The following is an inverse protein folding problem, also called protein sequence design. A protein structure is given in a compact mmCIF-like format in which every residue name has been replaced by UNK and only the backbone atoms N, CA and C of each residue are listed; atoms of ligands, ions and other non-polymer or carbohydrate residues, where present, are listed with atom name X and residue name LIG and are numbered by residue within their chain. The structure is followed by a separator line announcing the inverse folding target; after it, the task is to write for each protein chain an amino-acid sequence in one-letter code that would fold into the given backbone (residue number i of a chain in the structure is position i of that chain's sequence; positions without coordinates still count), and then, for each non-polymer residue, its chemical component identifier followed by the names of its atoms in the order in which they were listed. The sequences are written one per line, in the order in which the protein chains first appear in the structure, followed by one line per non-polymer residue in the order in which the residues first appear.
data_IF_218914061501
#
_entry.id   IF_218914061501
#
_cell.length_a   1.000
_cell.length_b   1.000
_cell.length_c   1.000
_cell.angle_alpha   90.00
_cell.angle_beta   90.00
_cell.angle_gamma   90.00
#
_symmetry.space_group_name_H-M   'P 1'
#
loop_
_entity.id
_entity.type
_entity.pdbx_description
1 polymer ?
#
# COMPACT_ATOMS: atom_id res chain seq x y z
N UNK A 1 23.58 5.35 35.22
CA UNK A 1 22.15 4.76 34.57
C UNK A 1 21.84 6.37 34.04
N UNK A 2 21.71 7.11 32.60
CA UNK A 2 21.41 7.65 32.33
C UNK A 2 19.54 7.85 31.91
N UNK A 3 18.64 7.99 32.57
CA UNK A 3 17.19 7.78 32.31
C UNK A 3 17.29 9.19 31.17
N UNK A 4 17.30 8.03 30.23
CA UNK A 4 16.78 8.82 28.55
C UNK A 4 15.42 8.65 28.57
N UNK A 5 14.41 8.88 29.55
CA UNK A 5 13.34 9.29 29.19
C UNK A 5 12.87 9.50 27.98
N UNK A 6 12.11 9.01 26.87
CA UNK A 6 11.84 9.70 25.81
C UNK A 6 10.76 10.42 26.12
N UNK A 7 10.76 11.80 25.52
CA UNK A 7 9.29 12.89 25.62
C UNK A 7 8.19 11.92 25.60
N UNK A 8 6.94 12.10 26.71
CA UNK A 8 5.65 11.39 26.01
C UNK A 8 5.04 12.13 24.92
N UNK A 9 4.01 11.27 24.21
CA UNK A 9 3.10 11.63 23.41
C UNK A 9 2.70 13.19 23.08
N UNK A 10 2.62 13.62 24.25
CA UNK A 10 1.91 15.11 24.66
C UNK A 10 2.84 16.34 24.41
N UNK A 11 3.87 16.18 24.32
CA UNK A 11 5.52 16.69 24.11
C UNK A 11 5.82 16.83 22.64
N UNK A 12 5.57 16.29 21.91
CA UNK A 12 5.76 16.23 20.91
C UNK A 12 5.24 17.88 19.86
N UNK A 13 6.34 18.36 19.51
CA UNK A 13 6.46 19.23 18.87
C UNK A 13 6.05 18.97 17.22
N UNK A 14 4.35 19.22 17.10
CA UNK A 14 4.24 19.34 15.35
C UNK A 14 4.60 20.30 14.54
N UNK A 15 4.45 19.88 13.63
CA UNK A 15 5.23 20.78 12.45
C UNK A 15 3.39 21.73 11.92
N UNK A 16 3.67 23.20 11.75
CA UNK A 16 2.70 23.73 11.12
C UNK A 16 2.85 24.26 9.79
N UNK A 17 3.87 22.94 9.04
CA UNK A 17 3.90 23.43 7.53
C UNK A 17 2.57 22.87 7.03
N UNK A 18 2.20 22.83 5.90
CA UNK A 18 0.54 22.58 4.93
C UNK A 18 1.66 21.57 3.68
N UNK A 19 2.34 20.25 5.00
CA UNK A 19 2.40 18.98 3.69
C UNK A 19 1.02 18.05 3.03
N UNK A 20 0.95 18.45 2.32
CA UNK A 20 -0.02 17.22 1.54
C UNK A 20 0.26 15.48 1.30
N UNK A 21 -0.82 15.02 2.31
CA UNK A 21 -0.48 13.51 2.43
C UNK A 21 -1.07 12.57 1.17
N UNK A 22 -0.32 11.85 0.38
CA UNK A 22 -0.41 10.98 -0.50
C UNK A 22 0.25 9.69 0.20
N UNK A 23 -0.98 8.66 -1.01
CA UNK A 23 -0.40 7.73 -0.11
C UNK A 23 -0.04 6.78 -1.61
N UNK A 24 1.05 5.74 -1.73
CA UNK A 24 1.43 4.67 -2.82
C UNK A 24 0.56 4.67 -3.66
N UNK A 25 0.03 3.88 -3.44
CA UNK A 25 -1.55 3.44 -4.08
C UNK A 25 -2.35 4.55 -4.95
N UNK A 26 -2.84 5.78 -4.28
CA UNK A 26 -3.40 7.01 -5.03
C UNK A 26 -2.92 7.62 -6.05
N UNK A 27 -0.97 7.77 -5.44
CA UNK A 27 -0.21 8.23 -6.59
C UNK A 27 -0.19 7.85 -7.54
N UNK A 28 -0.39 6.44 -8.03
CA UNK A 28 -0.47 5.20 -9.35
C UNK A 28 -1.03 6.09 -10.21
N UNK A 29 -2.35 7.10 -9.80
CA UNK A 29 -3.29 7.54 -10.87
C UNK A 29 -2.52 8.76 -11.17
N UNK A 30 -1.78 9.77 -9.95
CA UNK A 30 -0.87 10.75 -10.91
C UNK A 30 0.15 10.70 -11.49
N UNK A 31 0.44 9.07 -12.05
CA UNK A 31 1.37 8.64 -13.06
C UNK A 31 1.14 8.54 -14.34
N UNK A 32 -0.68 8.58 -14.43
CA UNK A 32 -0.60 8.72 -16.11
C UNK A 32 -0.69 9.61 -16.39
N UNK A 33 0.09 9.52 -17.87
CA UNK A 33 0.15 10.93 -18.21
C UNK A 33 -1.56 11.30 -19.06
N UNK A 34 -1.82 12.88 -19.29
CA UNK A 34 -2.54 13.45 -19.99
C UNK A 34 -2.38 13.10 -21.01
N UNK A 35 -2.92 12.74 -21.79
CA UNK A 35 -3.20 12.03 -23.21
C UNK A 35 -4.49 11.63 -22.85
N UNK A 36 -4.92 11.57 -24.51
CA UNK A 36 -6.75 11.14 -24.78
C UNK A 36 -6.92 10.28 -25.47
N UNK A 37 -5.77 9.15 -25.51
CA UNK A 37 -5.84 7.76 -26.03
C UNK A 37 -5.87 6.90 -24.62
N UNK A 38 -7.29 6.51 -24.18
CA UNK A 38 -6.89 5.31 -22.49
C UNK A 38 -6.10 4.30 -23.25
N UNK A 39 -6.18 3.26 -24.07
CA UNK A 39 -4.93 2.41 -24.34
C UNK A 39 -3.55 3.02 -24.33
N UNK A 40 -3.23 3.99 -24.72
CA UNK A 40 -1.74 4.58 -24.27
C UNK A 40 -1.61 5.13 -23.36
N UNK A 41 -2.56 5.36 -22.81
CA UNK A 41 -2.42 6.51 -21.25
C UNK A 41 -2.17 4.95 -19.97
N UNK A 42 -2.77 4.04 -20.26
CA UNK A 42 -2.33 2.97 -19.43
C UNK A 42 -1.27 1.98 -20.01
N UNK A 43 -1.06 2.08 -20.93
CA UNK A 43 0.35 1.36 -21.38
C UNK A 43 1.46 2.34 -21.11
N UNK A 44 1.54 3.78 -20.61
CA UNK A 44 2.57 4.37 -20.82
C UNK A 44 2.58 4.41 -18.53
N UNK A 45 1.88 4.29 -17.92
CA UNK A 45 1.80 3.98 -16.55
C UNK A 45 2.69 2.81 -16.23
N UNK A 46 3.04 1.47 -17.44
CA UNK A 46 3.72 0.22 -16.57
C UNK A 46 5.24 1.30 -16.09
N UNK A 47 6.11 2.24 -17.39
CA UNK A 47 7.02 2.46 -17.51
C UNK A 47 7.49 3.76 -17.01
N UNK A 48 6.30 4.69 -16.03
CA UNK A 48 5.78 5.71 -14.69
C UNK A 48 6.04 4.83 -13.87
N UNK A 49 5.98 3.57 -13.43
CA UNK A 49 5.80 3.33 -12.00
C UNK A 49 7.50 2.86 -11.05
N UNK A 50 7.12 3.62 -10.13
CA UNK A 50 8.60 3.69 -9.28
C UNK A 50 9.31 2.47 -9.10
N UNK A 51 10.56 2.52 -9.13
CA UNK A 51 11.54 1.56 -8.05
C UNK A 51 10.44 0.86 -7.07
N UNK A 52 10.82 -0.61 -6.97
CA UNK A 52 11.04 -0.91 -5.87
C UNK A 52 11.19 -0.49 -4.47
N UNK A 53 12.76 -0.19 -4.19
CA UNK A 53 13.45 0.93 -3.63
C UNK A 53 12.95 1.19 -2.63
N UNK A 54 12.48 2.28 -3.52
CA UNK A 54 11.65 3.57 -3.46
C UNK A 54 10.71 3.55 -2.97
N UNK A 55 9.54 2.73 -3.07
CA UNK A 55 8.61 2.30 -2.29
C UNK A 55 8.38 1.72 -0.70
N UNK A 56 9.77 0.32 -0.73
CA UNK A 56 10.40 0.01 0.10
C UNK A 56 10.68 0.80 1.45
N UNK A 57 11.48 2.00 0.78
CA UNK A 57 12.27 2.99 2.03
C UNK A 57 10.85 3.50 2.75
N UNK A 58 10.65 4.00 1.23
CA UNK A 58 8.88 5.33 2.41
C UNK A 58 8.34 4.80 2.94
N UNK A 59 7.82 3.59 2.99
CA UNK A 59 7.19 2.15 3.98
C UNK A 59 7.75 1.97 4.91
N UNK A 60 9.03 1.47 5.22
CA UNK A 60 9.88 1.55 6.19
C UNK A 60 9.93 2.61 6.85
N UNK A 61 9.54 3.93 6.67
CA UNK A 61 9.85 4.82 7.50
C UNK A 61 8.95 5.26 7.99
N UNK A 62 7.29 4.70 7.67
CA UNK A 62 6.04 5.07 8.09
C UNK A 62 5.76 3.71 8.97
N UNK A 63 7.00 2.88 8.77
CA UNK A 63 6.35 1.61 9.89
C UNK A 63 7.07 1.67 10.77
N UNK A 64 8.45 2.52 10.69
CA UNK A 64 9.54 2.97 12.06
C UNK A 64 8.86 3.98 12.78
N UNK A 65 8.26 5.09 12.14
CA UNK A 65 7.53 6.45 12.89
C UNK A 65 5.99 5.94 13.51
N UNK A 66 5.25 4.42 12.75
CA UNK A 66 4.14 3.99 13.54
C UNK A 66 4.82 3.38 14.65
N UNK A 67 6.01 2.54 15.00
CA UNK A 67 7.03 1.82 16.11
C UNK A 67 7.27 3.29 17.08
N UNK A 68 7.66 3.81 16.88
CA UNK A 68 7.49 4.80 17.74
C UNK A 68 6.23 5.93 17.86
N UNK A 69 5.72 6.21 17.38
CA UNK A 69 3.83 6.40 17.87
C UNK A 69 3.68 5.29 18.96
N UNK A 70 3.92 4.09 18.87
CA UNK A 70 3.28 3.18 19.83
C UNK A 70 4.20 3.01 20.83
N UNK A 71 5.19 3.33 20.72
CA UNK A 71 6.39 3.23 22.15
C UNK A 71 6.19 4.24 22.99
N UNK A 72 5.76 5.69 22.20
CA UNK A 72 5.23 7.07 22.79
C UNK A 72 4.05 7.02 23.44
N UNK A 73 3.15 6.25 22.63
CA UNK A 73 1.59 5.97 23.16
C UNK A 73 1.98 5.53 24.41
N UNK A 74 2.31 4.08 24.84
CA UNK A 74 2.65 3.20 25.87
C UNK A 74 3.02 3.80 27.23
N UNK A 75 3.92 5.24 27.05
CA UNK A 75 4.60 6.11 27.94
C UNK A 75 3.66 6.94 28.45
N UNK A 76 2.56 7.09 27.20
CA UNK A 76 1.31 8.45 27.94
C UNK A 76 0.08 7.59 27.22
N UNK A 77 -0.46 6.70 27.95
CA UNK A 77 -1.62 6.14 27.08
C UNK A 77 -2.79 7.28 27.28
N UNK A 78 -2.90 8.02 28.04
CA UNK A 78 -3.78 9.43 28.06
C UNK A 78 -4.00 10.22 26.74
N UNK A 79 -3.02 9.99 26.16
CA UNK A 79 -2.94 10.94 24.86
C UNK A 79 -3.12 9.73 23.68
N UNK A 80 -3.37 8.70 23.87
CA UNK A 80 -3.33 7.90 22.47
C UNK A 80 -4.64 8.10 22.54
N UNK A 81 -5.88 8.52 23.09
CA UNK A 81 -7.18 8.48 22.38
C UNK A 81 -7.55 10.00 21.36
N UNK A 82 -6.65 10.86 21.66
CA UNK A 82 -6.50 12.07 21.07
C UNK A 82 -5.83 12.22 19.80
N UNK A 83 -5.09 11.32 19.68
CA UNK A 83 -3.79 10.76 18.38
C UNK A 83 -3.24 9.73 17.62
N UNK A 84 -4.63 8.74 18.23
CA UNK A 84 -4.72 7.72 17.26
C UNK A 84 -4.91 7.41 16.08
N UNK A 85 -5.52 8.75 15.10
CA UNK A 85 -5.51 8.61 14.03
C UNK A 85 -4.17 9.30 13.19
N UNK A 86 -2.92 9.84 13.90
CA UNK A 86 -1.70 10.42 13.30
C UNK A 86 -1.65 8.59 13.58
N UNK A 87 -1.67 7.92 14.32
CA UNK A 87 -0.85 6.38 14.42
C UNK A 87 -1.78 5.45 13.47
N UNK A 88 -3.11 5.70 12.80
CA UNK A 88 -3.64 5.08 11.93
C UNK A 88 -3.23 5.52 10.78
N UNK A 89 -2.64 6.63 10.58
CA UNK A 89 -2.66 7.07 9.17
C UNK A 89 -1.04 7.11 8.79
N UNK A 90 0.02 6.44 9.63
CA UNK A 90 1.12 6.17 9.79
C UNK A 90 1.12 4.24 9.27
N UNK A 91 0.15 3.92 10.05
CA UNK A 91 -0.33 2.23 9.47
C UNK A 91 -0.65 2.19 8.15
N UNK A 92 -1.57 3.07 7.85
CA UNK A 92 -1.93 3.21 6.47
C UNK A 92 -0.90 3.33 5.85
N UNK A 93 -0.10 4.43 5.31
CA UNK A 93 1.20 4.70 4.90
C UNK A 93 1.92 3.76 4.41
N UNK A 94 2.47 3.06 5.58
CA UNK A 94 3.33 1.81 5.72
C UNK A 94 2.61 0.79 4.93
N UNK A 95 1.66 0.13 5.55
CA UNK A 95 0.70 -0.96 4.74
C UNK A 95 0.25 -0.20 2.94
N UNK A 96 -0.06 0.46 2.53
CA UNK A 96 0.09 1.30 1.32
C UNK A 96 1.28 0.75 0.48
N UNK A 97 2.38 1.45 0.98
CA UNK A 97 3.45 1.29 0.55
C UNK A 97 4.39 -0.39 0.58
N UNK A 98 3.73 -0.96 1.07
CA UNK A 98 4.14 -2.55 1.35
C UNK A 98 3.56 -3.12 0.16
N UNK A 99 2.20 -3.17 -0.14
CA UNK A 99 1.06 -3.71 -0.87
C UNK A 99 1.57 -2.70 -2.49
N UNK A 100 1.65 -1.91 -2.65
CA UNK A 100 2.29 -0.87 -3.85
C UNK A 100 3.69 -2.13 -4.33
N UNK A 101 4.38 -1.95 -3.34
CA UNK A 101 5.81 -2.53 -3.54
C UNK A 101 5.56 -4.35 -4.43
N UNK A 102 4.20 -4.23 -3.66
CA UNK A 102 3.99 -6.11 -4.51
C UNK A 102 3.33 -5.99 -5.95
N UNK A 103 2.61 -4.99 -6.36
CA UNK A 103 1.67 -4.46 -6.80
C UNK A 103 2.79 -4.88 -8.19
N UNK A 104 3.57 -3.52 -8.02
CA UNK A 104 4.72 -3.05 -9.09
C UNK A 104 5.60 -4.63 -9.10
N UNK A 105 5.66 -4.63 -10.75
CA UNK A 105 6.43 -5.58 -11.23
C UNK A 105 7.75 -5.41 -11.52
N UNK A 106 8.77 -6.40 -11.60
CA UNK A 106 10.07 -6.22 -11.11
C UNK A 106 10.81 -5.57 -12.64
N UNK A 107 11.29 -4.56 -12.83
CA UNK A 107 11.69 -3.72 -13.96
C UNK A 107 13.40 -4.00 -14.39
N UNK A 108 14.06 -3.84 -13.23
CA UNK A 108 15.47 -3.89 -13.17
C UNK A 108 15.62 -5.30 -12.23
N UNK A 109 17.04 -5.11 -12.33
CA UNK A 109 17.81 -5.98 -11.31
C UNK A 109 17.80 -6.10 -9.78
N UNK A 110 18.13 -4.36 -9.78
CA UNK A 110 17.38 -3.94 -8.49
C UNK A 110 16.07 -4.60 -7.79
N UNK A 111 15.12 -4.40 -8.46
CA UNK A 111 13.72 -4.54 -8.57
C UNK A 111 13.42 -6.13 -8.17
N UNK A 112 14.03 -6.93 -8.97
CA UNK A 112 14.30 -8.93 -8.72
C UNK A 112 14.95 -8.85 -7.47
N UNK A 113 15.86 -8.04 -7.13
CA UNK A 113 16.86 -8.19 -5.51
C UNK A 113 15.67 -7.97 -4.52
N UNK A 114 15.37 -7.05 -4.60
CA UNK A 114 13.95 -6.06 -3.91
C UNK A 114 12.91 -6.92 -3.46
N UNK A 115 12.66 -7.72 -4.33
CA UNK A 115 11.04 -8.92 -4.12
C UNK A 115 11.82 -9.77 -3.56
N UNK A 116 13.00 -10.54 -3.67
CA UNK A 116 13.32 -11.41 -3.44
C UNK A 116 13.37 -11.53 -1.97
N UNK A 117 14.28 -10.06 -1.58
CA UNK A 117 14.37 -9.85 -0.09
C UNK A 117 13.38 -9.71 0.63
N UNK A 118 12.04 -9.22 0.08
CA UNK A 118 10.81 -9.27 0.64
C UNK A 118 10.44 -10.68 0.94
N UNK A 119 10.03 -11.46 -0.62
CA UNK A 119 9.55 -12.71 -0.31
C UNK A 119 10.35 -13.43 0.80
N UNK A 120 11.93 -12.91 1.14
CA UNK A 120 12.79 -14.25 2.55
C UNK A 120 12.59 -13.62 3.75
N UNK A 121 12.33 -12.26 3.55
CA UNK A 121 11.67 -11.48 4.95
C UNK A 121 10.46 -12.16 5.55
N UNK A 122 9.61 -11.99 4.53
CA UNK A 122 8.30 -12.72 5.09
C UNK A 122 8.19 -14.13 5.00
N UNK A 123 9.05 -14.60 4.63
CA UNK A 123 9.30 -15.93 4.92
C UNK A 123 9.70 -16.41 6.40
N UNK A 124 10.71 -15.36 6.51
CA UNK A 124 11.56 -15.59 8.12
C UNK A 124 10.49 -15.24 8.97
N UNK A 125 9.61 -14.13 8.98
CA UNK A 125 8.58 -13.42 9.72
C UNK A 125 7.43 -15.11 10.10
N UNK A 126 7.00 -14.93 8.98
CA UNK A 126 5.88 -16.27 8.98
C UNK A 126 6.36 -17.82 9.43
N UNK A 127 7.78 -18.01 9.55
CA UNK A 127 8.12 -19.00 10.35
C UNK A 127 8.28 -18.80 11.42
N UNK A 128 8.51 -17.49 12.25
CA UNK A 128 8.77 -17.16 13.48
C UNK A 128 7.73 -17.11 13.96
N UNK A 129 6.25 -17.40 13.62
CA UNK A 129 5.10 -17.01 14.13
C UNK A 129 4.61 -15.46 14.09
N UNK A 130 5.66 -14.79 13.85
CA UNK A 130 5.25 -12.86 14.11
C UNK A 130 4.79 -12.32 12.61
N UNK A 131 4.13 -13.36 12.06
CA UNK A 131 3.16 -12.76 10.47
C UNK A 131 1.47 -12.40 11.48
N UNK A 132 1.28 -11.00 11.09
CA UNK A 132 0.08 -10.59 11.30
C UNK A 132 -1.19 -10.79 10.40
N UNK A 133 -1.03 -11.39 8.90
CA UNK A 133 -1.92 -12.06 8.12
C UNK A 133 -1.96 -13.57 8.28
N UNK A 134 -2.85 -14.35 7.61
CA UNK A 134 -3.14 -15.56 7.39
C UNK A 134 -1.90 -16.07 6.60
N UNK A 135 -1.00 -17.13 7.14
CA UNK A 135 0.13 -17.51 6.55
C UNK A 135 0.05 -18.03 4.83
N UNK A 136 -1.01 -18.51 4.70
CA UNK A 136 -1.51 -18.89 3.60
C UNK A 136 -1.75 -17.92 2.15
N UNK A 137 -2.47 -16.85 3.21
CA UNK A 137 -2.76 -15.73 2.23
C UNK A 137 -1.44 -14.66 1.90
N UNK A 138 -0.57 -14.44 2.62
CA UNK A 138 0.70 -13.58 2.24
C UNK A 138 1.47 -14.74 1.70
N UNK A 139 1.63 -16.07 1.00
CA UNK A 139 1.82 -16.91 0.33
C UNK A 139 1.38 -16.69 -1.07
N UNK A 140 0.19 -16.66 -1.30
CA UNK A 140 -0.66 -16.10 -2.89
C UNK A 140 -0.02 -14.34 -2.87
N UNK A 141 0.14 -13.84 -1.87
CA UNK A 141 0.35 -12.32 -2.32
C UNK A 141 2.19 -12.36 -2.47
N UNK A 142 2.78 -13.34 -2.09
CA UNK A 142 4.61 -13.31 -2.62
C UNK A 142 4.32 -14.33 -4.17
N UNK A 143 3.26 -14.87 -4.30
CA UNK A 143 3.62 -15.66 -5.66
C UNK A 143 3.46 -14.23 -6.64
N UNK A 144 4.12 -14.94 -7.75
CA UNK A 144 4.20 -14.05 -9.12
C UNK A 144 2.71 -13.86 -9.57
N UNK A 145 2.77 -12.66 -9.42
CA UNK A 145 1.65 -12.23 -10.42
C UNK A 145 1.08 -11.80 -11.38
N UNK A 146 3.09 -11.84 -12.32
CA UNK A 146 2.91 -11.87 -13.53
C UNK A 146 3.92 -13.00 -14.18
N UNK A 147 3.80 -13.53 -15.54
CA UNK A 147 4.75 -14.56 -15.83
C UNK A 147 6.16 -13.87 -16.22
N UNK A 148 6.77 -13.69 -15.06
CA UNK A 148 7.93 -13.35 -15.07
C UNK A 148 9.05 -14.06 -15.83
N UNK A 149 9.24 -13.81 -17.26
CA UNK A 149 10.99 -14.76 -18.18
C UNK A 149 11.91 -14.86 -16.95
N UNK A 150 11.92 -14.04 -16.33
CA UNK A 150 13.07 -13.89 -15.31
C UNK A 150 13.14 -15.48 -14.22
N UNK A 151 14.28 -15.65 -14.27
CA UNK A 151 14.15 -17.00 -13.23
C UNK A 151 14.34 -16.29 -11.78
N UNK A 152 13.38 -16.81 -10.61
CA UNK A 152 13.46 -16.31 -9.24
C UNK A 152 14.78 -16.32 -8.83
N UNK A 153 15.23 -14.95 -8.74
CA UNK A 153 16.46 -14.75 -7.74
C UNK A 153 15.75 -15.69 -6.26
N UNK A 154 16.86 -16.24 -5.97
CA UNK A 154 16.49 -17.00 -4.35
C UNK A 154 18.16 -16.42 -3.52
N UNK A 155 17.47 -15.38 -2.47
CA UNK A 155 18.57 -14.94 -1.65
C UNK A 155 18.84 -15.97 -0.27
N UNK A 156 20.11 -16.13 -0.58
CA UNK A 156 20.83 -17.62 0.31
C UNK A 156 21.34 -16.34 1.33
N UNK A 157 22.52 -16.57 2.68
CA UNK A 157 22.75 -16.09 3.31
C UNK A 157 23.58 -14.56 2.96
N UNK A 158 24.46 -14.60 1.89
CA UNK A 158 25.08 -13.61 0.83
C UNK A 158 24.44 -12.91 0.23
N UNK A 159 24.88 -11.35 0.27
CA UNK A 159 24.44 -10.51 -1.19
C UNK A 159 24.95 -10.59 -2.17
N UNK A 160 24.55 -10.81 -3.46
CA UNK A 160 25.34 -10.51 -4.45
C UNK A 160 26.31 -9.32 -4.92
N UNK A 161 27.00 -10.28 -5.61
CA UNK A 161 27.85 -8.65 -5.58
C UNK A 161 27.40 -7.63 -6.62
N UNK A 162 27.32 -6.07 -5.83
CA UNK A 162 26.68 -5.08 -6.77
C UNK A 162 25.47 -4.89 -6.24
N UNK A 163 24.93 -5.71 -5.38
CA UNK A 163 23.59 -5.32 -4.64
C UNK A 163 23.78 -4.81 -2.99
N UNK A 164 25.21 -4.71 -2.69
CA UNK A 164 25.36 -3.68 -1.38
C UNK A 164 24.65 -2.48 -0.97
N UNK A 165 24.52 -1.77 -2.15
CA UNK A 165 23.46 -0.63 -2.24
C UNK A 165 22.11 -0.63 -1.78
N UNK A 166 21.84 -1.52 -2.64
CA UNK A 166 19.99 -1.97 -2.65
C UNK A 166 19.98 -2.40 -1.44
N UNK A 167 20.68 -3.42 -1.05
CA UNK A 167 20.94 -4.19 0.42
C UNK A 167 20.15 -3.19 1.66
N UNK A 168 21.10 -2.48 1.98
CA UNK A 168 21.80 -0.86 2.43
C UNK A 168 20.15 -0.55 2.73
N UNK A 169 19.62 -0.04 1.40
CA UNK A 169 18.23 0.56 1.41
C UNK A 169 17.31 0.11 1.40
N UNK A 170 16.89 -1.43 1.37
CA UNK A 170 15.88 -2.68 1.40
C UNK A 170 15.50 -2.87 3.08
N UNK A 171 17.18 -2.70 3.86
CA UNK A 171 16.85 -2.97 5.25
C UNK A 171 16.49 -1.62 5.77
N UNK A 172 16.71 -0.49 5.54
CA UNK A 172 16.34 0.91 5.89
C UNK A 172 17.49 1.14 6.89
N UNK A 173 18.89 1.01 6.26
CA UNK A 173 20.15 1.37 6.75
C UNK A 173 20.52 2.91 6.30
N UNK A 174 19.66 2.65 4.88
CA UNK A 174 19.78 4.47 4.41
C UNK A 174 18.42 4.06 4.13
N UNK A 175 17.89 5.37 4.46
CA UNK A 175 16.89 5.90 4.81
C UNK A 175 16.40 7.12 4.26
N UNK A 176 15.39 7.62 3.04
CA UNK A 176 14.85 8.82 2.14
C UNK A 176 14.74 9.56 2.92
N UNK A 177 15.58 11.03 3.09
CA UNK A 177 15.19 11.88 3.48
C UNK A 177 13.59 13.01 3.50
N UNK A 178 12.99 13.07 4.38
CA UNK A 178 12.06 14.31 4.02
C UNK A 178 12.35 15.32 2.84
N UNK A 179 11.33 15.11 1.65
CA UNK A 179 11.57 16.12 0.61
C UNK A 179 10.72 17.44 0.86
N UNK A 180 11.07 18.73 1.29
CA UNK A 180 10.30 19.92 1.47
C UNK A 180 10.02 20.48 0.01
N UNK A 181 9.11 19.42 -0.51
CA UNK A 181 8.57 19.96 -1.99
C UNK A 181 7.03 19.61 -2.62
N UNK A 182 6.70 20.88 -2.71
CA UNK A 182 4.76 21.09 -3.13
C UNK A 182 4.39 19.72 -3.98
N UNK A 183 5.43 19.30 -4.40
CA UNK A 183 4.52 17.83 -5.31
C UNK A 183 3.62 17.31 -4.76
N UNK A 184 2.89 15.86 -5.51
CA UNK A 184 1.57 15.77 -5.49
C UNK A 184 1.92 14.47 -5.25
N UNK A 185 3.27 13.66 -5.35
CA UNK A 185 4.01 12.52 -4.90
C UNK A 185 4.04 12.03 -3.64
N UNK A 186 4.42 10.93 -3.45
CA UNK A 186 4.64 10.73 -2.17
C UNK A 186 5.60 10.58 -1.14
N UNK A 187 5.44 10.88 -0.35
CA UNK A 187 6.56 11.60 0.68
C UNK A 187 6.94 10.67 1.68
N UNK A 188 8.30 11.19 2.55
CA UNK A 188 8.09 9.89 4.07
C UNK A 188 7.43 11.05 4.76
N UNK A 189 6.67 10.73 6.08
CA UNK A 189 5.70 11.63 6.57
C UNK A 189 6.82 11.35 8.23
N UNK A 190 7.02 11.97 8.94
CA UNK A 190 6.75 11.59 10.31
C UNK A 190 6.18 12.08 11.25
N UNK A 191 6.01 10.86 12.45
CA UNK A 191 4.58 11.59 13.66
C UNK A 191 5.04 13.06 13.97
N UNK A 192 5.65 14.06 13.73
CA UNK A 192 5.82 15.19 13.62
C UNK A 192 5.11 15.92 12.67
N UNK A 193 4.60 15.73 11.66
CA UNK A 193 3.57 16.01 11.07
C UNK A 193 1.77 15.15 11.27
N UNK A 194 1.42 15.34 12.37
CA UNK A 194 0.55 15.11 13.07
C UNK A 194 -0.30 15.82 12.49
N UNK A 195 -0.65 17.19 12.47
CA UNK A 195 -1.81 17.49 12.11
C UNK A 195 -1.90 17.46 10.39
N UNK A 196 -1.26 16.93 9.71
CA UNK A 196 -1.49 16.62 8.00
C UNK A 196 -1.90 15.27 8.17
N UNK A 197 -1.32 14.52 9.05
CA UNK A 197 -1.52 13.49 8.67
C UNK A 197 -3.18 13.51 9.71
N UNK A 198 -3.34 13.60 10.49
CA UNK A 198 -5.00 13.82 10.91
C UNK A 198 -5.34 14.04 10.23
N UNK A 199 -5.59 14.85 9.23
CA UNK A 199 -6.44 15.73 8.49
C UNK A 199 -6.82 15.02 6.90
N UNK A 200 -5.84 14.11 7.09
CA UNK A 200 -5.67 13.46 5.77
C UNK A 200 -6.36 12.16 6.19
N UNK A 201 -6.41 11.32 7.23
CA UNK A 201 -6.60 10.54 7.89
C UNK A 201 -8.28 10.88 8.15
N UNK A 202 -8.52 11.92 8.70
CA UNK A 202 -10.13 12.08 8.64
C UNK A 202 -11.17 12.63 7.24
N UNK A 203 -9.98 12.96 5.64
CA UNK A 203 -10.80 12.95 5.12
C UNK A 203 -10.03 12.12 3.79
N UNK A 204 -11.25 10.91 4.11
CA UNK A 204 -10.91 9.76 3.92
C UNK A 204 -11.13 9.37 1.98
N UNK A 205 -11.07 8.62 1.35
CA UNK A 205 -11.63 8.68 -0.23
C UNK A 205 -12.70 8.39 -0.51
N UNK A 206 -13.77 8.88 -0.94
CA UNK A 206 -14.93 7.83 -1.50
C UNK A 206 -15.07 6.36 -1.72
N UNK A 207 -15.16 5.66 -1.21
CA UNK A 207 -14.99 3.72 -1.52
C UNK A 207 -15.62 3.67 -1.85
N UNK A 208 -17.39 4.06 -2.72
CA UNK A 208 -18.39 3.98 -3.44
C UNK A 208 -17.66 4.52 -5.21
N UNK A 209 -17.35 5.82 -4.85
CA UNK A 209 -16.73 6.47 -6.67
C UNK A 209 -15.39 5.69 -6.94
N UNK A 210 -14.71 5.13 -5.67
CA UNK A 210 -13.22 3.85 -6.33
C UNK A 210 -14.13 2.99 -6.88
N UNK A 211 -15.20 2.42 -6.06
CA UNK A 211 -15.45 1.30 -6.74
C UNK A 211 -15.93 1.24 -8.21
N UNK A 212 -16.62 2.23 -8.29
CA UNK A 212 -17.37 2.07 -9.98
C UNK A 212 -16.15 2.48 -10.58
N UNK A 213 -15.09 3.34 -10.36
CA UNK A 213 -13.95 3.95 -11.24
C UNK A 213 -13.09 1.97 -11.67
N UNK A 214 -13.62 1.39 -10.40
CA UNK A 214 -12.66 -0.07 -10.65
C UNK A 214 -13.26 -0.79 -11.95
N UNK A 215 -14.50 -0.42 -11.68
CA UNK A 215 -15.52 -1.56 -12.25
C UNK A 215 -15.70 -1.23 -13.94
N UNK A 216 -15.61 0.39 -14.29
CA UNK A 216 -15.30 0.74 -15.39
C UNK A 216 -13.57 0.54 -15.94
N UNK A 217 -12.49 0.49 -15.15
CA UNK A 217 -11.45 -0.22 -15.55
C UNK A 217 -11.35 -1.58 -15.78
N UNK A 218 -12.01 -2.46 -15.32
CA UNK A 218 -12.47 -3.38 -15.27
C UNK A 218 -13.26 -4.06 -16.75
N UNK A 219 -13.86 -3.06 -17.20
CA UNK A 219 -14.89 -3.47 -18.25
C UNK A 219 -14.29 -2.81 -19.45
N UNK A 220 -13.13 -1.62 -18.77
CA UNK A 220 -11.83 -1.51 -20.40
C UNK A 220 -11.29 -2.63 -20.77
N UNK A 221 -10.31 -3.53 -19.69
CA UNK A 221 -9.58 -4.38 -19.51
C UNK A 221 -10.26 -5.18 -20.85
N UNK A 222 -11.50 -5.67 -20.40
CA UNK A 222 -12.53 -6.82 -20.82
C UNK A 222 -12.49 -6.19 -22.68
N UNK A 223 -13.21 -5.13 -23.10
CA UNK A 223 -12.81 -4.24 -24.21
C UNK A 223 -11.77 -4.32 -24.92
N UNK A 224 -10.75 -4.19 -24.66
CA UNK A 224 -9.18 -4.30 -25.06
C UNK A 224 -9.04 -5.18 -25.23
N UNK A 225 -9.46 -6.69 -24.58
CA UNK A 225 -9.35 -7.63 -24.71
C UNK A 225 -9.90 -8.92 -25.96
N UNK A 226 -10.81 -7.83 -26.87
CA UNK A 226 -11.80 -8.02 -27.28
C UNK A 226 -11.69 -7.52 -28.65
N UNK A 227 -10.98 -6.58 -28.48
CA UNK A 227 -11.30 -5.89 -29.85
C UNK A 227 -9.63 -6.08 -31.32
N UNK A 228 -10.27 -6.26 -32.60
CA UNK A 228 -9.56 -6.84 -33.56
C UNK A 228 -9.79 -5.02 -34.41
N UNK A 229 -8.61 -5.08 -35.25
CA UNK A 229 -7.20 -5.70 -35.14
C UNK A 229 -6.18 -5.02 -33.81
N UNK A 230 -5.30 -6.08 -33.28
CA UNK A 230 -4.77 -5.92 -32.00
C UNK A 230 -3.74 -4.51 -31.88
N UNK A 231 -3.81 -3.47 -30.89
CA UNK A 231 -3.10 -2.43 -30.65
C UNK A 231 -1.62 -2.92 -30.10
N UNK A 232 -0.68 -2.45 -30.30
CA UNK A 232 0.60 -2.40 -30.02
C UNK A 232 1.02 -2.04 -28.50
N UNK A 233 0.18 -1.65 -28.11
CA UNK A 233 0.05 -1.09 -26.41
C UNK A 233 -0.82 -1.87 -25.51
N UNK A 234 -1.84 -3.15 -26.31
CA UNK A 234 -2.90 -3.76 -25.45
C UNK A 234 -2.63 -3.93 -24.09
N UNK A 235 -1.11 -5.31 -24.62
CA UNK A 235 -0.63 -5.85 -23.50
C UNK A 235 -0.20 -4.86 -22.54
N UNK A 236 0.46 -3.79 -22.95
CA UNK A 236 0.52 -2.47 -21.31
C UNK A 236 -0.60 -1.75 -21.06
N UNK A 237 -1.71 -1.68 -21.54
CA UNK A 237 -2.76 -1.12 -21.52
C UNK A 237 -3.44 -2.03 -20.31
N UNK A 238 -3.59 -3.16 -20.74
CA UNK A 238 -4.84 -4.04 -19.70
C UNK A 238 -3.82 -4.38 -18.74
N UNK A 239 -2.24 -4.57 -18.38
CA UNK A 239 -1.14 -4.88 -17.67
C UNK A 239 -1.05 -3.30 -16.68
N UNK A 240 -1.89 -2.00 -17.14
CA UNK A 240 -1.39 -1.02 -16.32
C UNK A 240 -2.73 -0.52 -15.65
N UNK A 241 -3.61 -1.08 -16.27
CA UNK A 241 -5.18 -0.72 -15.67
C UNK A 241 -5.53 -2.02 -14.70
N UNK A 242 -4.68 -3.09 -15.19
CA UNK A 242 -4.91 -4.38 -13.77
C UNK A 242 -4.16 -3.61 -12.68
N UNK A 243 -3.60 -3.18 -12.71
CA UNK A 243 -2.00 -2.36 -11.46
C UNK A 243 -3.16 -1.35 -10.31
N UNK A 244 -3.64 -0.63 -11.52
CA UNK A 244 -4.55 0.73 -11.03
C UNK A 244 -5.55 0.46 -10.19
N UNK A 245 -6.35 -0.98 -10.71
CA UNK A 245 -7.52 -1.10 -10.78
C UNK A 245 -7.11 -1.76 -8.89
N UNK A 246 -6.19 -2.35 -9.02
CA UNK A 246 -5.99 -3.44 -7.93
C UNK A 246 -5.10 -2.49 -6.82
N UNK A 247 -4.84 -1.58 -7.26
CA UNK A 247 -4.13 -0.26 -6.51
C UNK A 247 -5.68 0.00 -5.72
N UNK A 248 -6.28 0.53 -6.06
CA UNK A 248 -8.35 0.63 -5.88
C UNK A 248 -8.45 0.20 -5.20
N UNK A 249 -8.57 -1.26 -5.33
CA UNK A 249 -9.36 -2.16 -4.99
C UNK A 249 -8.49 -2.43 -2.98
N UNK A 250 -7.29 -2.50 -3.30
CA UNK A 250 -6.34 -2.38 -1.93
C UNK A 250 -6.25 -0.94 -1.38
N UNK A 251 -6.84 -0.21 -1.80
CA UNK A 251 -7.18 1.43 -1.58
C UNK A 251 -8.48 1.16 -0.30
N UNK A 252 -9.43 1.24 -1.08
CA UNK A 252 -10.94 0.39 -0.41
C UNK A 252 -10.55 -0.62 0.93
N UNK A 253 -9.99 -1.50 0.11
CA UNK A 253 -9.53 -2.45 1.67
C UNK A 253 -8.93 -1.76 3.13
N UNK A 254 -7.62 -0.61 2.32
CA UNK A 254 -7.30 -0.61 3.72
C UNK A 254 -8.17 0.62 4.49
N UNK A 255 -8.72 1.39 3.83
CA UNK A 255 -9.93 2.66 4.49
C UNK A 255 -10.71 1.99 5.44
N UNK A 256 -10.50 2.01 6.52
CA UNK A 256 -12.07 1.87 7.74
C UNK A 256 -12.81 2.18 7.17
N UNK A 257 -14.24 1.51 7.30
CA UNK A 257 -15.01 1.73 6.79
C UNK A 257 -16.08 2.76 8.39
N UNK A 258 -16.39 4.27 8.17
CA UNK A 258 -17.49 4.74 8.06
C UNK A 258 -18.63 5.30 8.17
N UNK A 259 -19.15 5.12 6.88
CA UNK A 259 -20.36 4.52 6.91
C UNK A 259 -20.73 3.50 6.02
N UNK A 260 -22.43 2.83 6.01
CA UNK A 260 -22.78 1.89 5.88
C UNK A 260 -22.49 2.00 4.13
N UNK A 261 -22.14 3.41 3.55
CA UNK A 261 -22.23 2.74 2.46
C UNK A 261 -20.52 2.45 1.92
N UNK A 262 -19.88 3.01 2.73
CA UNK A 262 -18.27 2.52 2.87
C UNK A 262 -18.42 0.88 3.04
N UNK A 263 -19.35 0.00 4.40
CA UNK A 263 -18.85 -1.12 4.59
C UNK A 263 -19.60 -2.37 3.00
N UNK A 264 -20.31 -1.37 2.45
CA UNK A 264 -21.10 -2.11 1.41
C UNK A 264 -19.74 -2.20 -0.06
N UNK A 265 -19.55 -0.69 0.13
CA UNK A 265 -18.12 -1.14 -1.00
C UNK A 265 -17.06 -1.71 -0.78
N UNK A 266 -16.39 -2.34 0.31
CA UNK A 266 -15.98 -3.14 0.94
C UNK A 266 -16.67 -4.75 0.39
N UNK A 267 -17.78 -4.95 1.26
CA UNK A 267 -18.33 -6.04 0.65
C UNK A 267 -18.66 -6.66 -0.84
N UNK A 268 -18.70 -5.26 -1.52
CA UNK A 268 -18.39 -5.91 -2.69
C UNK A 268 -17.38 -5.60 -3.61
N UNK A 269 -16.00 -5.59 -2.77
CA UNK A 269 -14.97 -5.68 -3.57
C UNK A 269 -14.50 -6.94 -3.16
N UNK A 270 -15.03 -7.50 -2.06
CA UNK A 270 -14.88 -9.30 -1.61
C UNK A 270 -15.48 -10.09 -2.64
N UNK A 271 -16.78 -9.70 -3.34
CA UNK A 271 -17.69 -10.63 -3.88
C UNK A 271 -16.81 -10.15 -5.28
N UNK A 272 -16.05 -9.12 -5.92
CA UNK A 272 -15.44 -8.73 -7.17
C UNK A 272 -14.37 -9.73 -7.53
N UNK A 273 -13.77 -9.59 -6.42
CA UNK A 273 -12.48 -10.26 -6.10
C UNK A 273 -12.57 -11.87 -6.11
N UNK A 274 -13.62 -12.05 -5.77
CA UNK A 274 -14.24 -13.70 -5.44
C UNK A 274 -14.56 -14.43 -6.91
N UNK A 275 -15.11 -13.46 -7.70
CA UNK A 275 -15.72 -13.65 -9.07
C UNK A 275 -14.42 -13.36 -10.01
N UNK A 276 -13.52 -12.70 -9.77
CA UNK A 276 -12.59 -12.59 -11.41
C UNK A 276 -11.04 -13.92 -10.73
N UNK A 277 -11.48 -14.77 -11.15
CA UNK A 277 -10.74 -15.49 -10.99
C UNK A 277 -10.08 -15.94 -12.04
N UNK A 278 -9.86 -15.39 -12.98
CA UNK A 278 -8.96 -15.08 -14.38
C UNK A 278 -7.82 -14.37 -14.04
N UNK A 279 -7.66 -13.19 -12.50
CA UNK A 279 -7.18 -12.55 -11.91
C UNK A 279 -5.50 -12.73 -11.56
N UNK A 280 -4.61 -12.56 -11.69
CA UNK A 280 -3.25 -13.39 -10.74
C UNK A 280 -3.93 -12.99 -9.23
N UNK A 281 -3.69 -13.97 -8.82
CA UNK A 281 -4.06 -14.84 -7.57
C UNK A 281 -3.41 -14.00 -6.40
N UNK A 282 -2.17 -13.44 -6.75
CA UNK A 282 -1.40 -12.22 -5.80
C UNK A 282 -1.81 -11.06 -5.21
N UNK A 283 -2.39 -10.97 -6.55
CA UNK A 283 -3.39 -9.27 -6.78
C UNK A 283 -4.89 -9.35 -5.70
N UNK A 284 -5.15 -10.66 -6.22
CA UNK A 284 -6.33 -10.59 -5.16
C UNK A 284 -6.01 -10.86 -4.22
N UNK A 285 -4.98 -11.71 -3.51
CA UNK A 285 -4.63 -11.91 -2.13
C UNK A 285 -4.23 -10.81 -1.59
N UNK A 286 -3.53 -9.66 -2.27
CA UNK A 286 -3.42 -7.85 -1.83
C UNK A 286 -4.55 -7.16 -1.32
N UNK A 287 -5.71 -7.65 -2.43
CA UNK A 287 -7.02 -7.04 -2.20
C UNK A 287 -7.70 -7.65 -0.65
N UNK A 288 -7.35 -8.71 -0.27
CA UNK A 288 -7.39 -9.66 0.90
C UNK A 288 -7.08 -9.12 1.98
N UNK A 289 -5.85 -8.63 1.93
CA UNK A 289 -5.11 -8.63 3.07
C UNK A 289 -5.02 -7.29 3.80
N UNK A 290 -5.19 -6.14 2.38
CA UNK A 290 -5.88 -4.58 2.51
C UNK A 290 -7.07 -5.00 3.29
N UNK A 291 -8.22 -5.36 2.92
CA UNK A 291 -9.34 -5.46 3.73
C UNK A 291 -9.30 -5.84 5.29
N UNK A 292 -8.50 -7.05 5.23
CA UNK A 292 -7.69 -7.17 6.64
C UNK A 292 -7.23 -6.47 7.51
N UNK A 293 -6.58 -5.38 6.71
CA UNK A 293 -5.67 -4.34 7.71
C UNK A 293 -6.86 -3.35 8.20
N UNK A 294 -7.90 -3.01 7.15
CA UNK A 294 -8.73 -1.89 7.39
C UNK A 294 -9.32 -2.32 8.57
N UNK A 295 -10.35 -3.71 8.41
CA UNK A 295 -11.11 -4.26 9.41
C UNK A 295 -10.33 -4.04 10.81
N UNK A 296 -8.98 -4.36 11.02
CA UNK A 296 -8.67 -4.40 12.38
C UNK A 296 -8.40 -3.01 12.89
N UNK A 297 -8.22 -1.96 11.76
CA UNK A 297 -7.92 -0.53 12.14
C UNK A 297 -9.71 -0.25 12.47
N UNK A 298 -10.76 -0.71 12.11
CA UNK A 298 -12.13 -0.65 12.41
C UNK A 298 -12.43 -0.88 13.74
N UNK A 299 -11.80 -1.91 14.09
CA UNK A 299 -11.88 -2.81 15.98
C UNK A 299 -11.29 -1.87 16.56
N UNK A 300 -10.37 -0.96 16.32
CA UNK A 300 -9.83 0.06 17.21
C UNK A 300 -10.59 0.85 18.06
N UNK A 301 -12.00 1.62 17.50
CA UNK A 301 -12.34 3.07 17.61
C UNK A 301 -13.98 2.39 17.36
N UNK A 302 -15.19 3.00 18.24
CA UNK A 302 -16.33 3.12 17.85
C UNK A 302 -16.83 3.71 17.14
N UNK A 303 -16.08 4.60 16.18
CA UNK A 303 -16.50 5.48 15.26
C UNK A 303 -16.70 4.69 14.20
N UNK A 304 -15.82 3.68 13.87
CA UNK A 304 -16.21 2.52 12.33
C UNK A 304 -16.96 1.77 12.52
N UNK A 305 -17.74 1.30 11.00
CA UNK A 305 -18.85 0.80 10.66
C UNK A 305 -18.01 -0.56 11.07
N UNK A 306 -18.18 -2.07 11.69
CA UNK A 306 -17.73 -2.76 11.39
C UNK A 306 -18.72 -3.92 11.39
N UNK A 307 -20.39 -4.01 11.28
CA UNK A 307 -21.06 -4.12 11.21
C UNK A 307 -22.40 -3.57 10.83
N UNK A 308 -23.60 -4.06 9.47
CA UNK A 308 -24.65 -3.55 9.00
C UNK A 308 -25.53 -4.00 10.24
N UNK A 309 -26.57 -2.94 10.70
CA UNK A 309 -27.19 -2.58 11.48
C UNK A 309 -28.47 -3.20 11.15
N UNK A 310 -28.78 -4.28 11.41
CA UNK A 310 -29.71 -4.95 10.61
C UNK A 310 -29.74 -6.19 9.90
N UNK A 311 -29.02 -7.20 9.89
CA UNK A 311 -28.57 -8.37 9.11
C UNK A 311 -27.47 -9.34 9.76
N UNK A 312 -28.02 -9.95 10.78
CA UNK A 312 -27.24 -10.90 10.98
C UNK A 312 -27.13 -11.81 9.87
N UNK A 313 -25.62 -11.76 9.64
CA UNK A 313 -24.65 -12.95 8.77
C UNK A 313 -23.97 -13.92 9.71
#
# INVERSE_FOLDING_TARGET
MTDTTAPPLRDLVFTTDSVQVTDELAAFEGLLPDMPDDVERHAALLERLPPLLDLRERALVHAQEYQRFLTLADADPSALEYMVDIGNALALLSHAGEIAMLLVPAGSPEDHFAKAMLAKERGAQYRSGAGVHEPKLMERALRRSFADSHPRLVIGARIPPGMEEASRRFSGAVLPQAINDDSNSPNVYQVEHGLALEDWFNEPPDLAILLDEVRQLFAAIETWSQAEPSSSFWYGARRGALILSYARLCRIGLWPARSSADLVAKMDVEQLITERTEDPDAMRALAEIALGVGRRIARQGGRFVTVLGGVEL
#
